data_IF_133424192349
#
_entry.id   IF_133424192349
#
_cell.length_a   1.000
_cell.length_b   1.000
_cell.length_c   1.000
_cell.angle_alpha   90.00
_cell.angle_beta   90.00
_cell.angle_gamma   90.00
#
_symmetry.space_group_name_H-M   'P 1'
#
loop_
_entity.id
_entity.type
_entity.pdbx_description
1 polymer ?
#
# COMPACT_ATOMS: atom_id res chain seq x y z
N UNK A 1 -12.48 30.15 10.91
CA UNK A 1 -10.12 29.82 11.13
C UNK A 1 -10.20 28.87 12.21
N UNK A 2 -10.83 27.48 11.94
CA UNK A 2 -10.50 26.17 12.80
C UNK A 2 -9.00 26.12 11.71
N UNK A 3 -8.51 25.66 12.83
CA UNK A 3 -7.34 25.04 12.42
C UNK A 3 -7.79 23.25 11.81
N UNK A 4 -7.26 23.22 10.54
CA UNK A 4 -7.29 21.77 9.82
C UNK A 4 -6.65 21.06 10.47
N UNK A 5 -8.17 19.81 11.36
CA UNK A 5 -7.82 18.90 11.47
C UNK A 5 -6.64 17.75 10.60
N UNK A 6 -6.51 18.13 9.40
CA UNK A 6 -4.96 17.96 9.14
C UNK A 6 -3.92 17.42 9.41
N UNK A 7 -3.51 18.55 10.17
CA UNK A 7 -2.06 18.22 10.82
C UNK A 7 -1.64 17.30 12.51
N UNK A 8 -2.64 17.06 12.59
CA UNK A 8 -2.56 15.93 13.85
C UNK A 8 -2.71 14.62 13.38
N UNK A 9 -3.53 14.56 12.31
CA UNK A 9 -3.10 13.31 11.46
C UNK A 9 -2.46 13.27 10.36
N UNK A 10 -1.79 13.76 10.07
CA UNK A 10 -0.36 13.65 9.29
C UNK A 10 0.78 13.28 9.53
N UNK A 11 0.93 13.57 11.18
CA UNK A 11 2.03 13.14 11.88
C UNK A 11 2.02 12.02 12.77
N UNK A 12 0.98 11.15 12.67
CA UNK A 12 0.90 9.70 12.77
C UNK A 12 0.68 8.88 11.74
N UNK A 13 0.81 9.49 10.71
CA UNK A 13 1.04 8.68 8.82
C UNK A 13 2.10 8.64 8.61
N UNK A 14 2.89 9.91 8.54
CA UNK A 14 4.14 9.52 8.07
C UNK A 14 5.31 8.98 9.00
N UNK A 15 4.93 8.63 10.27
CA UNK A 15 5.36 8.20 11.40
C UNK A 15 5.47 6.17 10.92
N UNK A 16 4.18 5.91 10.05
CA UNK A 16 4.07 4.68 9.75
C UNK A 16 4.34 4.31 8.01
N UNK A 17 4.54 5.50 7.29
CA UNK A 17 5.01 5.04 6.11
C UNK A 17 6.52 4.87 6.32
N UNK A 18 7.40 5.48 7.75
CA UNK A 18 8.69 5.45 7.46
C UNK A 18 9.06 4.23 7.78
N UNK A 19 7.75 3.74 8.87
CA UNK A 19 8.28 2.21 9.24
C UNK A 19 7.84 0.93 7.79
N UNK A 20 7.30 1.38 7.46
CA UNK A 20 6.86 0.32 6.09
C UNK A 20 8.37 0.25 4.72
N UNK A 21 8.73 1.78 4.83
CA UNK A 21 9.49 1.50 4.05
C UNK A 21 11.09 0.46 4.55
N UNK A 22 11.15 0.42 5.99
CA UNK A 22 11.56 -0.81 6.75
C UNK A 22 11.43 -1.71 6.88
N UNK A 23 10.25 -1.92 6.31
CA UNK A 23 9.67 -3.58 6.72
C UNK A 23 9.44 -3.45 5.08
N UNK A 24 9.77 -3.04 4.00
CA UNK A 24 9.18 -3.37 2.57
C UNK A 24 10.92 -4.62 2.17
N UNK A 25 12.09 -4.09 2.32
CA UNK A 25 13.13 -4.74 1.86
C UNK A 25 13.16 -6.33 3.00
N UNK A 26 12.22 -5.86 3.89
CA UNK A 26 12.33 -7.39 4.65
C UNK A 26 11.53 -8.01 4.12
N UNK A 27 10.34 -7.58 3.42
CA UNK A 27 9.62 -8.75 1.87
C UNK A 27 10.44 -9.78 1.39
N UNK A 28 11.19 -8.53 0.82
CA UNK A 28 11.68 -9.26 -0.15
C UNK A 28 12.88 -10.35 -0.14
N UNK A 29 13.16 -10.40 1.04
CA UNK A 29 14.15 -11.43 1.49
C UNK A 29 14.00 -12.69 2.09
N UNK A 30 12.31 -12.89 1.85
CA UNK A 30 11.36 -13.65 2.25
C UNK A 30 11.49 -14.99 1.12
N UNK A 31 11.57 -16.08 1.64
CA UNK A 31 11.32 -17.54 0.75
C UNK A 31 10.39 -17.53 -0.15
N UNK A 32 10.26 -17.06 -1.43
CA UNK A 32 9.62 -17.66 -2.50
C UNK A 32 10.33 -18.80 -2.84
N UNK A 33 9.70 -19.93 -2.72
CA UNK A 33 9.96 -21.53 -2.65
C UNK A 33 9.71 -21.00 -4.62
N UNK A 34 10.87 -20.79 -5.33
CA UNK A 34 11.13 -20.87 -6.76
C UNK A 34 11.60 -21.73 -6.72
N UNK A 35 11.19 -22.87 -7.70
CA UNK A 35 12.10 -23.97 -8.13
C UNK A 35 14.47 -23.43 -8.42
N UNK A 36 14.29 -22.37 -7.79
CA UNK A 36 16.13 -21.78 -8.46
C UNK A 36 16.11 -20.23 -7.85
N UNK A 37 16.29 -20.49 -6.56
CA UNK A 37 16.40 -18.71 -6.19
C UNK A 37 18.10 -18.64 -6.46
N UNK A 38 18.13 -17.53 -7.05
CA UNK A 38 19.10 -16.41 -7.08
C UNK A 38 19.46 -15.66 -6.25
N UNK A 39 18.43 -15.26 -5.07
CA UNK A 39 18.77 -14.77 -4.26
C UNK A 39 18.95 -15.11 -2.64
N UNK A 40 19.78 -15.16 -2.11
CA UNK A 40 20.04 -15.52 -0.93
C UNK A 40 18.41 -15.63 0.37
N UNK A 41 17.73 -17.09 0.99
CA UNK A 41 16.69 -16.82 1.81
C UNK A 41 17.23 -17.17 2.92
N UNK A 42 16.92 -15.95 3.77
CA UNK A 42 18.09 -15.59 5.26
C UNK A 42 17.14 -15.36 6.11
N UNK A 43 15.57 -15.90 5.98
CA UNK A 43 15.25 -15.50 7.39
C UNK A 43 13.63 -17.40 7.12
N UNK A 44 13.94 -18.24 7.87
CA UNK A 44 12.53 -19.09 7.99
C UNK A 44 11.81 -18.89 8.45
N UNK A 45 10.91 -18.04 9.46
CA UNK A 45 10.48 -17.59 10.06
C UNK A 45 8.78 -17.53 9.71
N UNK A 46 7.68 -17.90 8.96
CA UNK A 46 6.72 -17.59 8.58
C UNK A 46 5.73 -16.68 9.38
N UNK A 47 5.97 -16.91 10.75
CA UNK A 47 4.92 -16.15 12.22
C UNK A 47 5.18 -14.79 11.70
N UNK A 48 6.47 -14.25 11.83
CA UNK A 48 7.14 -12.80 11.14
C UNK A 48 6.76 -12.28 10.46
N UNK A 49 6.58 -13.14 9.45
CA UNK A 49 5.97 -12.91 7.57
C UNK A 49 4.63 -12.43 7.61
N UNK A 50 4.02 -13.77 8.14
CA UNK A 50 2.49 -13.43 8.11
C UNK A 50 1.90 -12.43 9.52
N UNK A 51 2.30 -12.02 10.42
CA UNK A 51 2.52 -10.67 11.27
C UNK A 51 2.59 -9.29 10.88
N UNK A 52 3.37 -9.37 10.13
CA UNK A 52 4.06 -8.17 9.50
C UNK A 52 3.35 -7.81 8.16
N UNK A 53 2.02 -8.84 7.90
CA UNK A 53 1.61 -8.26 6.33
C UNK A 53 0.18 -8.29 6.82
N UNK A 54 -0.19 -8.79 8.21
CA UNK A 54 -1.26 -8.05 8.90
C UNK A 54 -1.15 -6.69 9.30
N UNK A 55 -0.57 -6.17 9.65
CA UNK A 55 0.05 -4.84 10.04
C UNK A 55 -0.23 -4.06 9.09
N UNK A 56 1.03 -4.50 7.71
CA UNK A 56 1.01 -3.85 6.44
C UNK A 56 -0.44 -3.62 5.81
N UNK A 57 -1.19 -4.60 5.63
CA UNK A 57 -2.39 -4.80 5.18
C UNK A 57 -3.60 -3.86 5.86
N UNK A 58 -3.53 -3.88 7.63
CA UNK A 58 -4.19 -2.65 8.53
C UNK A 58 -3.91 -1.55 7.58
N UNK A 59 -2.55 -0.89 7.78
CA UNK A 59 -2.08 0.11 7.12
C UNK A 59 -2.67 1.06 6.05
N UNK A 60 -2.07 0.03 4.90
CA UNK A 60 -2.66 0.34 3.50
C UNK A 60 -3.98 0.41 3.70
N UNK A 61 -4.98 -0.05 4.15
CA UNK A 61 -6.67 -0.54 4.35
C UNK A 61 -6.66 1.09 4.72
N UNK A 62 -5.88 1.39 5.87
CA UNK A 62 -6.41 2.53 6.56
C UNK A 62 -6.59 4.19 5.56
N UNK A 63 -4.91 3.96 5.23
CA UNK A 63 -4.23 4.90 4.19
C UNK A 63 -5.19 5.08 3.04
N UNK A 64 -5.52 3.96 2.01
CA UNK A 64 -6.36 4.30 0.98
C UNK A 64 -8.08 4.73 1.62
N UNK A 65 -8.56 4.44 3.02
CA UNK A 65 -9.64 5.13 3.37
C UNK A 65 -10.05 6.25 3.48
N UNK A 66 -8.45 6.63 4.36
CA UNK A 66 -8.48 8.46 4.34
C UNK A 66 -8.33 8.87 3.37
N UNK A 67 -7.48 8.90 2.48
CA UNK A 67 -7.14 9.20 1.21
C UNK A 67 -8.71 9.40 0.45
N UNK A 68 -9.30 8.36 0.23
CA UNK A 68 -10.64 8.60 -0.41
C UNK A 68 -11.96 9.80 0.67
N UNK A 69 -11.63 9.49 1.58
CA UNK A 69 -11.98 10.94 2.62
C UNK A 69 -11.62 12.00 2.27
N UNK A 70 -10.64 12.29 2.27
CA UNK A 70 -9.98 13.42 1.76
C UNK A 70 -9.78 14.09 0.53
N UNK A 71 -10.06 13.23 -0.73
CA UNK A 71 -9.94 13.58 -1.78
C UNK A 71 -11.11 14.31 -2.11
N UNK A 72 -12.45 14.32 -1.44
CA UNK A 72 -13.56 14.91 -2.23
C UNK A 72 -13.98 16.63 -1.24
N UNK A 73 -12.86 16.42 0.07
CA UNK A 73 -12.40 17.52 0.64
C UNK A 73 -11.76 18.79 0.25
N UNK A 74 -10.75 18.03 -0.65
CA UNK A 74 -9.86 18.81 -1.53
C UNK A 74 -10.69 20.02 -2.30
N UNK A 75 -11.73 20.02 -3.07
CA UNK A 75 -12.35 20.71 -3.96
C UNK A 75 -13.79 21.19 -3.63
N UNK A 76 -13.68 22.41 -4.74
CA UNK A 76 -15.17 22.90 -4.14
C UNK A 76 -16.52 22.08 -4.41
N UNK A 77 -17.35 22.06 -3.39
CA UNK A 77 -18.52 21.05 -3.18
C UNK A 77 -19.15 20.86 -4.32
N UNK A 78 -19.13 21.89 -5.26
CA UNK A 78 -19.95 21.02 -6.91
C UNK A 78 -18.96 20.11 -7.33
N UNK A 79 -17.97 19.60 -7.23
CA UNK A 79 -17.12 18.84 -7.87
C UNK A 79 -16.61 17.93 -7.15
N UNK A 80 -17.09 17.46 -5.61
CA UNK A 80 -16.54 16.64 -4.96
C UNK A 80 -17.10 15.30 -4.87
N UNK A 81 -18.66 15.17 -5.95
CA UNK A 81 -19.07 13.33 -6.26
C UNK A 81 -17.69 13.11 -7.64
N UNK A 82 -17.48 14.12 -8.21
CA UNK A 82 -16.79 13.97 -9.40
C UNK A 82 -14.95 13.69 -8.75
N UNK A 83 -14.78 13.89 -7.77
CA UNK A 83 -13.03 13.70 -7.20
C UNK A 83 -13.49 12.21 -6.57
N UNK A 84 -14.40 12.06 -6.05
CA UNK A 84 -14.67 10.57 -5.38
C UNK A 84 -14.53 9.63 -6.65
N UNK A 85 -15.32 9.93 -7.65
CA UNK A 85 -14.89 8.83 -8.75
C UNK A 85 -13.95 8.61 -9.24
N UNK A 86 -13.09 9.52 -9.71
CA UNK A 86 -11.47 9.44 -9.86
C UNK A 86 -10.78 8.98 -8.51
N UNK A 87 -11.14 8.95 -7.85
CA UNK A 87 -10.01 8.47 -6.63
C UNK A 87 -10.62 7.30 -6.58
N UNK A 88 -11.54 6.61 -6.90
CA UNK A 88 -12.13 4.99 -7.16
C UNK A 88 -11.72 4.42 -7.78
N UNK A 89 -11.45 5.47 -9.30
CA UNK A 89 -11.03 5.08 -10.74
C UNK A 89 -9.49 4.80 -10.33
N UNK A 90 -8.88 5.54 -9.80
CA UNK A 90 -7.18 5.05 -9.41
C UNK A 90 -6.75 3.65 -9.16
N UNK A 91 -7.63 3.86 -7.59
CA UNK A 91 -7.10 2.99 -6.89
C UNK A 91 -7.51 1.33 -7.57
N UNK A 92 -8.85 1.26 -8.32
CA UNK A 92 -9.28 -0.28 -9.06
C UNK A 92 -8.04 0.07 -10.17
N UNK A 93 -7.18 0.88 -10.89
CA UNK A 93 -6.08 0.68 -12.00
C UNK A 93 -5.12 0.14 -11.47
N UNK A 94 -4.51 0.70 -10.42
CA UNK A 94 -3.69 0.41 -9.63
C UNK A 94 -3.42 -1.47 -8.95
N UNK A 95 -4.76 -1.28 -9.00
CA UNK A 95 -4.60 -3.09 -8.01
C UNK A 95 -4.61 -4.35 -9.58
N UNK A 96 -5.36 -3.55 -10.77
CA UNK A 96 -5.28 -4.11 -11.61
C UNK A 96 -4.05 -4.55 -12.47
N UNK A 97 -3.20 -2.95 -12.46
CA UNK A 97 -2.00 -2.72 -12.70
C UNK A 97 -1.29 -3.82 -12.12
N UNK A 98 -1.24 -3.57 -10.91
CA UNK A 98 -0.18 -4.52 -9.87
C UNK A 98 -0.38 -6.32 -10.72
N UNK A 99 -1.71 -6.52 -10.33
CA UNK A 99 -2.05 -8.28 -10.64
C UNK A 99 -1.14 -8.64 -12.32
N UNK A 100 -1.28 -7.33 -13.01
CA UNK A 100 -1.19 -7.76 -14.66
C UNK A 100 0.20 -7.49 -14.49
N UNK A 101 1.12 -6.79 -13.94
CA UNK A 101 2.29 -6.54 -13.80
C UNK A 101 3.14 -8.21 -13.18
N UNK A 102 2.61 -8.38 -12.20
CA UNK A 102 2.64 -9.57 -11.45
C UNK A 102 2.90 -10.88 -12.27
N UNK A 103 1.39 -10.83 -13.39
CA UNK A 103 1.80 -11.69 -14.38
C UNK A 103 2.37 -11.90 -15.26
N UNK A 104 2.68 -10.66 -15.95
CA UNK A 104 3.61 -10.50 -16.95
C UNK A 104 5.06 -10.59 -16.35
N UNK A 105 5.73 -10.33 -15.41
CA UNK A 105 7.04 -11.10 -14.78
C UNK A 105 7.05 -12.52 -14.88
N UNK A 106 6.15 -12.85 -13.93
CA UNK A 106 6.05 -14.28 -13.94
C UNK A 106 6.55 -15.46 -15.66
N UNK A 107 5.61 -14.70 -16.46
CA UNK A 107 5.52 -15.03 -18.19
C UNK A 107 6.99 -14.26 -18.56
N UNK A 108 7.92 -13.79 -17.73
CA UNK A 108 9.47 -13.47 -18.63
C UNK A 108 9.82 -14.55 -18.06
N UNK A 109 9.76 -15.08 -16.88
CA UNK A 109 10.70 -15.98 -16.11
C UNK A 109 10.78 -17.24 -16.71
N UNK A 110 9.14 -17.61 -16.74
CA UNK A 110 9.50 -19.23 -17.80
C UNK A 110 9.42 -18.99 -19.19
#
# INVERSE_FOLDING_TARGET
MQLDPISKTTFPMDTCMAAYSILYPFYLSCNFAIEKPHLPVLITNDHVYVFGCIIFSFTNGYLASLGLMYAPRCCSPDRAPLAGMFGGFFLTLGVFTGVYASRGLNSLIY
#
